data_IF_438819709290
#
_entry.id   IF_438819709290
#
_cell.length_a   1.000
_cell.length_b   1.000
_cell.length_c   1.000
_cell.angle_alpha   90.00
_cell.angle_beta   90.00
_cell.angle_gamma   90.00
#
_symmetry.space_group_name_H-M   'P 1'
#
loop_
_entity.id
_entity.type
_entity.pdbx_description
1 polymer ?
#
# COMPACT_ATOMS: atom_id res chain seq x y z
N UNK A 1 17.33 6.22 5.92
CA UNK A 1 17.88 6.79 6.76
C UNK A 1 19.38 6.34 7.34
N UNK A 2 19.12 4.81 7.71
CA UNK A 2 20.34 4.76 8.38
C UNK A 2 22.12 4.71 7.33
N UNK A 3 21.56 4.77 6.28
CA UNK A 3 22.40 4.74 4.75
C UNK A 3 22.74 6.13 4.76
N UNK A 4 22.20 7.55 5.62
CA UNK A 4 22.16 8.58 5.59
C UNK A 4 22.42 9.58 7.20
N UNK A 5 23.21 8.67 7.84
CA UNK A 5 23.47 9.03 9.45
C UNK A 5 24.35 10.01 9.50
N UNK A 6 25.27 10.30 8.17
CA UNK A 6 26.55 11.17 8.29
C UNK A 6 25.53 12.59 8.14
N UNK A 7 24.67 13.01 6.99
CA UNK A 7 23.85 14.01 6.86
C UNK A 7 22.89 14.54 7.84
N UNK A 8 22.14 13.18 8.55
CA UNK A 8 21.24 13.46 9.62
C UNK A 8 21.57 13.73 10.95
N UNK A 9 22.70 13.28 11.27
CA UNK A 9 23.46 13.70 12.26
C UNK A 9 23.93 15.39 12.73
N UNK A 10 24.24 16.08 11.45
CA UNK A 10 24.70 17.37 11.51
C UNK A 10 23.82 18.38 12.03
N UNK A 11 24.23 19.27 13.09
CA UNK A 11 23.38 20.08 13.79
C UNK A 11 22.15 21.40 13.25
N UNK A 12 22.70 21.78 11.58
CA UNK A 12 21.84 22.17 10.87
C UNK A 12 21.31 21.98 10.07
N UNK A 13 21.00 20.04 9.94
CA UNK A 13 20.38 19.04 9.04
C UNK A 13 18.72 19.69 8.62
N UNK A 14 18.13 20.26 7.51
CA UNK A 14 17.01 20.17 7.62
C UNK A 14 16.35 18.80 6.29
N UNK A 15 15.08 18.21 6.92
CA UNK A 15 14.78 17.20 6.24
C UNK A 15 14.54 17.55 4.59
N UNK A 16 15.03 17.09 3.89
CA UNK A 16 14.23 17.21 2.64
C UNK A 16 12.85 16.98 1.80
N UNK A 17 12.09 16.85 1.25
CA UNK A 17 10.47 16.65 0.85
C UNK A 17 10.59 15.13 0.88
N UNK A 18 11.52 14.23 0.35
CA UNK A 18 12.18 12.73 0.02
C UNK A 18 12.15 12.14 1.42
N UNK A 19 13.23 12.94 2.79
CA UNK A 19 13.05 12.68 4.25
C UNK A 19 11.55 12.74 4.74
N UNK A 20 10.77 13.53 4.57
CA UNK A 20 9.92 13.61 4.73
C UNK A 20 9.06 12.77 4.31
N UNK A 21 8.65 12.08 3.01
CA UNK A 21 7.89 11.13 2.46
C UNK A 21 8.21 9.76 2.85
N UNK A 22 9.61 9.65 3.12
CA UNK A 22 10.22 8.67 3.98
C UNK A 22 9.70 8.17 5.21
N UNK A 23 9.17 9.26 5.90
CA UNK A 23 9.41 9.75 7.35
C UNK A 23 8.01 8.56 7.92
N UNK A 24 8.12 7.69 8.33
CA UNK A 24 6.78 6.83 8.74
C UNK A 24 5.96 7.18 10.23
N UNK A 25 5.24 8.40 9.98
CA UNK A 25 4.38 8.06 10.95
C UNK A 25 2.72 7.91 10.81
N UNK A 26 2.73 7.22 11.66
CA UNK A 26 0.99 6.04 11.62
C UNK A 26 0.16 6.77 11.79
N UNK A 27 -0.74 6.91 10.42
CA UNK A 27 -2.34 7.49 10.48
C UNK A 27 -3.21 7.01 11.73
N UNK A 28 -3.84 8.12 12.62
CA UNK A 28 -4.34 7.63 13.74
C UNK A 28 -5.55 8.62 14.24
N UNK A 29 -7.29 7.84 13.81
CA UNK A 29 -8.25 9.16 13.07
C UNK A 29 -8.22 9.61 11.63
N UNK A 30 -9.19 10.56 11.35
CA UNK A 30 -9.17 10.82 9.89
C UNK A 30 -8.95 12.13 9.62
N UNK A 31 -8.02 12.26 8.52
CA UNK A 31 -7.37 13.51 8.13
C UNK A 31 -8.09 14.02 6.74
N UNK A 32 -7.86 15.40 6.57
CA UNK A 32 -9.04 15.69 5.71
C UNK A 32 -8.32 16.63 4.94
N UNK A 33 -7.62 16.71 3.58
CA UNK A 33 -6.98 17.93 2.96
C UNK A 33 -7.97 18.00 1.83
N UNK A 34 -8.17 18.97 1.52
CA UNK A 34 -8.68 19.92 -0.11
C UNK A 34 -7.42 20.48 -0.42
N UNK A 35 -7.50 19.97 -1.93
CA UNK A 35 -7.14 20.70 -2.97
C UNK A 35 -7.37 20.95 -4.57
N UNK A 36 -6.76 21.93 -5.34
CA UNK A 36 -7.31 22.02 -6.65
C UNK A 36 -6.64 21.18 -7.70
N UNK A 37 -6.55 20.29 -8.86
CA UNK A 37 -6.12 20.45 -9.70
C UNK A 37 -6.18 20.25 -11.33
N UNK A 38 -5.90 21.23 -12.48
CA UNK A 38 -6.85 21.27 -13.43
C UNK A 38 -8.17 21.90 -13.32
N UNK A 39 -8.41 22.78 -12.25
CA UNK A 39 -9.73 23.41 -11.82
C UNK A 39 -10.61 22.41 -11.08
N UNK A 40 -10.82 21.04 -10.82
CA UNK A 40 -11.07 19.88 -10.43
C UNK A 40 -10.82 20.22 -9.06
N UNK A 41 -11.62 20.13 -8.13
CA UNK A 41 -11.72 20.24 -6.83
C UNK A 41 -11.60 18.73 -5.94
N UNK A 42 -10.82 18.31 -5.33
CA UNK A 42 -10.36 17.20 -4.61
C UNK A 42 -10.61 17.00 -3.03
N UNK A 43 -11.73 16.31 -2.49
CA UNK A 43 -11.66 16.29 -1.22
C UNK A 43 -11.05 14.60 -0.25
N UNK A 44 -9.98 14.76 -0.21
CA UNK A 44 -8.99 13.49 0.05
C UNK A 44 -9.45 13.27 1.92
N UNK A 45 -10.15 11.90 2.18
CA UNK A 45 -10.03 11.53 3.25
C UNK A 45 -8.77 10.43 3.84
N UNK A 46 -7.68 11.15 4.72
CA UNK A 46 -6.81 9.62 5.09
C UNK A 46 -7.46 9.54 6.19
N UNK A 47 -7.33 7.86 5.89
CA UNK A 47 -8.10 7.04 7.03
C UNK A 47 -7.28 5.63 7.60
N UNK A 48 -6.83 6.57 9.36
CA UNK A 48 -5.80 4.95 9.63
C UNK A 48 -6.07 3.52 9.35
N UNK A 49 -5.70 2.98 8.44
CA UNK A 49 -5.38 1.34 8.22
C UNK A 49 -5.78 0.68 9.05
N UNK A 50 -5.39 0.53 10.44
CA UNK A 50 -4.74 -0.16 11.79
C UNK A 50 -6.49 -0.42 12.09
N UNK A 51 -6.18 -2.26 12.88
CA UNK A 51 -7.43 -1.94 13.13
C UNK A 51 -8.40 -1.61 13.86
N UNK A 52 -7.87 -1.06 15.10
CA UNK A 52 -8.45 -0.08 15.98
C UNK A 52 -9.07 1.28 15.39
N UNK A 53 -8.40 1.36 14.37
CA UNK A 53 -9.17 2.88 13.36
C UNK A 53 -10.39 2.63 12.66
N UNK A 54 -10.22 1.40 12.05
CA UNK A 54 -11.24 1.27 10.92
C UNK A 54 -13.09 1.12 11.62
N UNK A 55 -12.89 1.34 13.07
CA UNK A 55 -14.45 1.67 13.06
C UNK A 55 -14.69 2.87 13.18
N UNK A 56 -13.60 3.93 12.58
CA UNK A 56 -13.91 5.41 12.08
C UNK A 56 -14.60 5.59 11.09
N UNK A 57 -14.44 4.27 9.99
CA UNK A 57 -14.19 5.14 8.86
C UNK A 57 -15.88 4.77 8.37
N UNK A 58 -16.40 4.58 8.61
CA UNK A 58 -18.19 4.65 9.03
C UNK A 58 -18.66 6.63 8.21
N UNK A 59 -17.95 6.81 9.07
CA UNK A 59 -17.82 8.52 9.01
C UNK A 59 -17.47 9.74 8.22
N UNK A 60 -16.31 8.64 7.17
CA UNK A 60 -16.23 8.99 5.71
C UNK A 60 -17.03 8.44 4.84
N UNK A 61 -17.83 7.79 4.88
CA UNK A 61 -19.07 6.94 3.65
C UNK A 61 -19.81 7.70 2.79
N UNK A 62 -19.83 8.62 3.37
CA UNK A 62 -20.66 9.71 3.18
C UNK A 62 -20.41 10.41 1.53
N UNK A 63 -20.97 10.41 0.59
CA UNK A 63 -20.38 11.07 -0.84
C UNK A 63 -19.50 11.08 -1.05
N UNK A 64 -18.33 9.46 -0.96
CA UNK A 64 -17.27 9.19 -1.35
C UNK A 64 -17.92 9.11 -3.10
N UNK A 65 -16.84 9.54 -3.83
CA UNK A 65 -16.68 9.16 -4.95
C UNK A 65 -16.01 7.97 -5.97
N UNK A 66 -14.87 7.91 -4.96
CA UNK A 66 -13.91 6.74 -5.32
C UNK A 66 -13.49 6.77 -4.10
N UNK A 67 -12.84 4.96 -3.39
CA UNK A 67 -12.03 4.43 -3.20
C UNK A 67 -10.67 4.44 -3.73
N UNK A 68 -9.63 4.62 -2.88
CA UNK A 68 -8.14 4.11 -2.83
C UNK A 68 -7.59 3.75 -1.88
N UNK A 69 -7.70 2.34 -2.29
CA UNK A 69 -7.26 0.74 -1.74
C UNK A 69 -5.62 0.90 -1.49
N UNK A 70 -4.83 1.08 -0.88
CA UNK A 70 -3.27 0.56 -0.49
C UNK A 70 -3.00 0.01 -0.44
N UNK A 71 -2.35 -1.06 -1.28
CA UNK A 71 -1.48 -2.56 -0.53
C UNK A 71 -0.02 -2.43 -0.44
N UNK A 72 0.58 -2.60 0.54
CA UNK A 72 1.96 -3.25 0.97
C UNK A 72 2.43 -4.11 -0.03
N UNK A 73 2.44 -4.35 -1.29
CA UNK A 73 2.83 -5.46 -1.82
C UNK A 73 4.23 -6.08 -1.60
N UNK A 74 5.48 -5.72 -1.11
CA UNK A 74 6.83 -5.79 -0.59
C UNK A 74 6.22 -6.74 0.80
N UNK A 75 4.91 -6.55 1.58
CA UNK A 75 4.79 -7.18 2.97
C UNK A 75 4.22 -8.64 2.86
N UNK A 76 4.26 -9.57 1.76
CA UNK A 76 3.82 -10.89 1.83
C UNK A 76 4.57 -11.67 2.54
N UNK A 77 5.64 -11.65 2.96
CA UNK A 77 6.87 -11.97 3.89
C UNK A 77 6.65 -11.59 5.61
N UNK A 78 5.85 -10.92 5.81
CA UNK A 78 5.59 -9.89 7.02
C UNK A 78 4.73 -10.29 8.13
N UNK A 79 4.33 -9.94 9.05
CA UNK A 79 3.21 -10.00 9.78
C UNK A 79 2.52 -8.72 9.86
N UNK A 80 1.69 -8.28 10.74
CA UNK A 80 0.96 -6.98 11.17
C UNK A 80 1.20 -6.79 12.37
N UNK A 81 1.40 -5.77 12.89
CA UNK A 81 2.23 -5.19 14.05
C UNK A 81 1.05 -5.20 15.72
N UNK A 82 -0.38 -5.28 15.03
CA UNK A 82 -1.44 -5.63 16.31
C UNK A 82 -1.67 -6.65 16.59
N UNK A 83 -1.14 -7.98 16.38
CA UNK A 83 -1.08 -9.19 16.75
C UNK A 83 0.44 -10.15 16.53
N UNK A 84 1.35 -9.77 15.82
CA UNK A 84 2.52 -10.44 15.35
C UNK A 84 2.30 -11.94 14.56
N UNK A 85 1.51 -11.93 14.17
CA UNK A 85 0.79 -13.18 13.34
C UNK A 85 0.26 -13.53 12.44
N UNK A 86 -1.28 -12.66 11.99
CA UNK A 86 -1.83 -12.29 10.56
C UNK A 86 -0.73 -12.00 9.67
N UNK A 87 -0.42 -12.63 8.35
CA UNK A 87 0.32 -11.98 7.21
C UNK A 87 -0.11 -10.54 6.61
N UNK A 88 0.33 -9.80 6.66
CA UNK A 88 0.32 -8.19 6.21
C UNK A 88 -0.80 -8.14 4.68
N UNK A 89 0.12 -9.07 3.61
CA UNK A 89 -0.54 -9.45 2.50
C UNK A 89 -2.19 -10.18 2.90
N UNK A 90 -2.39 -10.46 3.40
CA UNK A 90 -3.27 -11.55 3.57
C UNK A 90 -4.38 -10.66 4.32
N UNK A 91 -3.88 -10.18 5.32
CA UNK A 91 -4.85 -9.29 6.17
C UNK A 91 -5.23 -7.43 5.37
N UNK A 92 -4.36 -7.59 3.91
CA UNK A 92 -4.75 -6.04 3.09
C UNK A 92 -6.02 -7.18 2.41
N UNK A 93 -5.79 -8.51 1.90
CA UNK A 93 -6.57 -9.22 0.61
C UNK A 93 -7.82 -9.52 1.40
N UNK A 94 -8.01 -9.79 2.99
CA UNK A 94 -9.22 -9.85 3.65
C UNK A 94 -9.84 -8.68 3.76
N UNK A 95 -9.51 -7.51 3.73
CA UNK A 95 -9.86 -6.14 3.83
C UNK A 95 -10.55 -5.21 2.89
N UNK A 96 -9.42 -5.51 1.61
CA UNK A 96 -10.32 -5.23 0.41
C UNK A 96 -11.41 -6.04 0.15
N UNK A 97 -11.51 -7.20 0.53
CA UNK A 97 -12.65 -8.58 0.11
C UNK A 97 -13.90 -7.72 1.25
N UNK A 98 -13.43 -7.31 2.15
CA UNK A 98 -14.74 -6.33 3.44
C UNK A 98 -15.45 -5.13 2.72
N UNK A 99 -14.56 -4.29 1.89
CA UNK A 99 -14.68 -2.78 1.46
C UNK A 99 -15.76 -3.11 0.21
N UNK A 100 -15.09 -4.11 -0.68
CA UNK A 100 -15.32 -4.76 -2.23
C UNK A 100 -17.01 -5.26 -2.12
N UNK A 101 -17.27 -6.33 -0.85
CA UNK A 101 -18.83 -6.54 -0.53
C UNK A 101 -19.25 -6.07 0.61
N UNK A 102 -18.91 -4.98 0.67
CA UNK A 102 -19.89 -3.89 1.94
C UNK A 102 -20.89 -3.30 1.14
N UNK A 103 -22.02 -3.04 1.35
CA UNK A 103 -23.41 -3.18 0.87
C UNK A 103 -23.60 -1.60 0.57
N UNK A 104 -22.64 -1.06 1.70
CA UNK A 104 -22.69 0.83 1.47
C UNK A 104 -22.01 1.31 0.10
N UNK A 105 -21.13 0.42 -0.45
CA UNK A 105 -19.89 0.71 -0.74
C UNK A 105 -20.14 0.36 -2.36
N UNK A 106 -21.19 -0.63 -2.44
CA UNK A 106 -21.53 -1.12 -3.76
C UNK A 106 -21.40 -0.24 -5.15
N UNK A 107 -21.85 0.60 -5.45
CA UNK A 107 -21.81 1.43 -6.43
C UNK A 107 -20.56 2.53 -6.67
N UNK A 108 -19.95 2.46 -5.02
CA UNK A 108 -18.70 3.35 -5.34
C UNK A 108 -17.34 2.60 -5.92
N UNK A 109 -16.68 3.19 -6.55
CA UNK A 109 -15.66 2.63 -7.62
C UNK A 109 -14.24 2.42 -6.60
N UNK A 110 -13.70 1.52 -6.40
CA UNK A 110 -12.14 1.12 -6.04
C UNK A 110 -11.14 1.31 -6.98
N UNK A 111 -10.17 1.82 -6.39
CA UNK A 111 -8.84 2.10 -7.37
C UNK A 111 -8.31 1.70 -6.70
N UNK A 112 -7.53 0.66 -7.12
CA UNK A 112 -6.61 -0.52 -5.97
C UNK A 112 -4.73 0.26 -6.71
N UNK A 113 -4.24 0.58 -5.49
CA UNK A 113 -2.74 0.38 -5.53
C UNK A 113 -2.30 -0.52 -4.91
N UNK A 114 -1.76 -0.99 -5.70
CA UNK A 114 -0.59 -1.73 -5.36
C UNK A 114 0.78 -1.31 -5.23
N UNK A 115 0.81 -0.64 -4.30
CA UNK A 115 2.20 0.17 -3.39
C UNK A 115 3.26 -0.86 -3.04
N UNK A 116 4.62 -0.28 -2.92
CA UNK A 116 6.05 -0.57 -2.69
C UNK A 116 6.35 -1.46 -3.92
N UNK A 117 6.37 -1.01 -5.24
CA UNK A 117 7.05 -2.19 -6.09
C UNK A 117 8.27 -2.25 -6.19
N UNK A 118 8.95 -1.04 -5.98
CA UNK A 118 10.31 -1.09 -6.01
C UNK A 118 10.44 -2.12 -4.84
N UNK A 119 10.09 -2.00 -3.88
CA UNK A 119 10.56 -3.65 -2.56
C UNK A 119 10.32 -4.63 -2.64
N UNK A 120 9.12 -4.97 -3.42
CA UNK A 120 8.97 -6.09 -3.89
C UNK A 120 9.75 -6.52 -4.96
N UNK A 121 9.92 -5.74 -6.18
CA UNK A 121 10.96 -6.27 -7.10
C UNK A 121 12.32 -6.65 -6.21
N UNK A 122 12.99 -5.67 -5.40
CA UNK A 122 14.29 -5.75 -4.50
C UNK A 122 14.37 -7.05 -3.94
N UNK A 123 12.77 -7.64 -3.21
CA UNK A 123 12.76 -9.00 -2.33
C UNK A 123 12.52 -10.18 -3.14
N UNK A 124 12.18 -9.73 -4.28
CA UNK A 124 11.89 -10.84 -5.45
C UNK A 124 13.49 -11.62 -5.90
N UNK A 125 13.61 -10.14 -6.35
CA UNK A 125 15.52 -10.49 -6.59
C UNK A 125 16.51 -10.91 -5.98
N UNK A 126 16.14 -10.55 -4.29
CA UNK A 126 17.36 -10.97 -3.44
C UNK A 126 17.01 -12.80 -3.40
N UNK A 127 16.18 -13.33 -3.65
CA UNK A 127 15.83 -14.58 -3.58
C UNK A 127 15.77 -15.18 -2.18
N UNK A 128 15.70 -14.39 -1.37
CA UNK A 128 15.86 -15.07 0.49
C UNK A 128 14.83 -15.17 1.15
N UNK A 129 13.23 -14.73 0.37
CA UNK A 129 12.23 -15.20 1.15
C UNK A 129 11.32 -15.06 -0.52
N UNK A 130 10.82 -16.46 -0.12
CA UNK A 130 9.99 -16.97 -1.75
C UNK A 130 8.51 -16.68 -1.40
N UNK A 131 7.66 -16.12 -2.28
CA UNK A 131 6.21 -15.54 -2.07
C UNK A 131 5.63 -17.43 -1.88
N UNK A 132 5.77 -18.28 -2.46
CA UNK A 132 4.89 -19.66 -2.06
C UNK A 132 5.82 -20.20 -0.92
N UNK A 133 5.96 -19.72 -0.21
CA UNK A 133 6.53 -19.70 1.35
C UNK A 133 5.59 -19.61 2.39
N UNK A 134 4.93 -18.41 1.69
CA UNK A 134 3.15 -17.82 2.23
C UNK A 134 1.69 -17.76 1.59
N UNK A 135 2.07 -18.11 0.15
CA UNK A 135 1.22 -18.22 -0.51
C UNK A 135 1.19 -19.02 -1.64
N UNK A 136 1.23 -20.88 -0.88
CA UNK A 136 1.62 -21.64 -1.40
C UNK A 136 1.32 -22.24 -3.77
N UNK A 137 -0.30 -20.91 -3.27
CA UNK A 137 -0.54 -20.94 -4.60
C UNK A 137 0.56 -20.26 -5.90
N UNK A 138 1.35 -19.81 -5.38
CA UNK A 138 2.54 -18.84 -6.29
C UNK A 138 3.44 -19.58 -6.91
N UNK A 139 3.79 -20.85 -6.56
CA UNK A 139 4.11 -22.32 -6.66
C UNK A 139 3.44 -22.52 -8.51
N UNK A 140 2.10 -22.60 -8.76
CA UNK A 140 1.68 -22.78 -9.73
C UNK A 140 1.10 -21.79 -10.90
N UNK A 141 1.77 -20.17 -10.17
CA UNK A 141 0.98 -19.41 -10.59
C UNK A 141 2.00 -18.99 -12.43
N UNK A 142 0.87 -18.36 -13.20
CA UNK A 142 2.29 -18.13 -14.45
C UNK A 142 1.44 -16.75 -15.06
N UNK A 143 2.20 -16.19 -15.31
CA UNK A 143 2.41 -14.51 -15.97
C UNK A 143 0.75 -14.88 -16.71
N UNK A 144 0.04 -13.94 -16.79
CA UNK A 144 -1.00 -14.12 -17.57
C UNK A 144 -0.40 -13.31 -18.82
N UNK A 145 -0.75 -13.75 -20.15
CA UNK A 145 -0.60 -13.85 -21.39
C UNK A 145 -0.90 -12.08 -21.74
N UNK A 146 -1.58 -11.04 -21.31
CA UNK A 146 -2.13 -10.05 -21.20
C UNK A 146 -1.05 -8.85 -20.49
N UNK A 147 -0.20 -9.49 -19.47
CA UNK A 147 0.61 -8.85 -19.04
C UNK A 147 1.88 -8.15 -19.69
N UNK A 148 1.98 -6.78 -19.83
CA UNK A 148 2.93 -6.11 -20.35
C UNK A 148 3.82 -5.39 -19.65
N UNK A 149 4.94 -6.25 -19.40
CA UNK A 149 6.34 -6.17 -19.03
C UNK A 149 7.06 -4.98 -19.51
N UNK A 150 7.23 -3.81 -18.98
CA UNK A 150 8.64 -2.60 -18.82
C UNK A 150 9.64 -3.45 -19.79
N UNK A 151 9.44 -2.75 -20.86
CA UNK A 151 11.67 -2.71 -21.34
C UNK A 151 12.59 -2.72 -20.46
N UNK A 152 13.18 -4.26 -20.28
CA UNK A 152 14.14 -4.66 -19.34
C UNK A 152 13.97 -4.60 -18.29
N UNK A 153 12.59 -5.31 -17.72
CA UNK A 153 12.15 -5.90 -16.29
C UNK A 153 12.33 -7.41 -16.75
N UNK A 154 13.26 -7.59 -14.86
CA UNK A 154 13.24 -8.90 -15.17
C UNK A 154 11.62 -9.59 -14.77
N UNK A 155 12.17 -11.01 -15.90
CA UNK A 155 10.04 -11.53 -16.10
C UNK A 155 9.44 -12.10 -14.64
N UNK A 156 10.64 -12.15 -13.30
CA UNK A 156 10.50 -12.46 -12.08
C UNK A 156 9.03 -11.03 -11.48
N UNK A 157 9.43 -9.91 -11.99
CA UNK A 157 9.16 -9.02 -11.29
C UNK A 157 8.27 -8.04 -12.53
N UNK A 158 7.79 -8.69 -13.44
CA UNK A 158 6.52 -8.25 -14.74
C UNK A 158 5.37 -7.39 -13.41
N UNK A 159 5.32 -6.46 -13.76
CA UNK A 159 4.20 -5.57 -13.14
C UNK A 159 2.90 -5.82 -13.89
N UNK A 160 1.64 -5.61 -12.99
CA UNK A 160 0.07 -5.60 -13.68
C UNK A 160 0.10 -3.93 -14.13
N UNK A 161 -0.56 -3.55 -15.24
CA UNK A 161 -0.94 -2.29 -15.77
C UNK A 161 -2.73 -2.44 -15.19
#
# INVERSE_FOLDING_TARGET
FLDKIDVIKQADYVPSDQDLLRCRVLTSGIFETKFQVDKVNFHMFDVGGQRDERRKWIQCFNDVTAIIFVVASSSYNMVIREDNQTNRLQEALNLFKSIWNNRWLRTISVILFLNKQDLLAEKVLAGKSKIEDYFPEFARYTTPEDATPEPGEDPRVTRAK
#
